data_IF_943965344987
#
_entry.id   IF_943965344987
#
_cell.length_a   1.000
_cell.length_b   1.000
_cell.length_c   1.000
_cell.angle_alpha   90.00
_cell.angle_beta   90.00
_cell.angle_gamma   90.00
#
_symmetry.space_group_name_H-M   'P 1'
#
loop_
_entity.id
_entity.type
_entity.pdbx_description
1 polymer ?
#
# COMPACT_ATOMS: atom_id res chain seq x y z
N UNK A 1 3.24 6.38 -38.76
CA UNK A 1 3.09 5.67 -37.92
C UNK A 1 3.77 4.65 -37.65
N UNK A 2 5.07 3.78 -37.67
CA UNK A 2 5.24 2.27 -38.48
C UNK A 2 5.08 1.46 -37.32
N UNK A 3 4.96 0.31 -37.76
CA UNK A 3 4.54 -1.06 -36.71
C UNK A 3 5.54 -1.09 -35.80
N UNK A 4 6.64 -0.74 -35.50
CA UNK A 4 8.05 -0.87 -35.08
C UNK A 4 7.78 0.22 -33.27
N UNK A 5 7.18 1.19 -33.94
CA UNK A 5 6.36 2.03 -32.13
C UNK A 5 5.32 1.22 -31.90
N UNK A 6 4.91 0.62 -32.33
CA UNK A 6 3.78 -0.15 -31.77
C UNK A 6 3.89 -1.01 -30.93
N UNK A 7 4.88 -1.92 -31.42
CA UNK A 7 5.71 -3.07 -30.55
C UNK A 7 6.30 -2.23 -29.49
N UNK A 8 7.19 -1.87 -29.02
CA UNK A 8 7.92 -1.08 -28.29
C UNK A 8 7.09 -0.43 -27.30
N UNK A 9 6.05 -0.18 -27.34
CA UNK A 9 4.68 0.07 -26.33
C UNK A 9 4.01 -0.71 -25.74
N UNK A 10 4.25 -1.78 -26.68
CA UNK A 10 3.18 -3.16 -25.74
C UNK A 10 4.37 -3.70 -25.07
N UNK A 11 5.62 -3.90 -25.11
CA UNK A 11 6.69 -4.79 -24.68
C UNK A 11 6.60 -3.54 -23.37
N UNK A 12 6.75 -2.43 -23.47
CA UNK A 12 6.67 -1.38 -22.08
C UNK A 12 5.30 -1.60 -20.95
N UNK A 13 4.51 -1.92 -21.84
CA UNK A 13 3.25 -2.15 -21.14
C UNK A 13 3.07 -3.72 -20.50
N UNK A 14 4.19 -4.36 -20.97
CA UNK A 14 3.67 -5.73 -20.62
C UNK A 14 4.87 -5.81 -19.43
N UNK A 15 6.26 -4.91 -19.07
CA UNK A 15 7.07 -4.82 -18.25
C UNK A 15 7.02 -4.01 -17.31
N UNK A 16 5.70 -3.32 -17.23
CA UNK A 16 5.14 -2.38 -16.42
C UNK A 16 4.19 -3.73 -15.84
N UNK A 17 3.17 -4.63 -16.41
CA UNK A 17 2.45 -5.21 -15.81
C UNK A 17 3.19 -6.67 -15.19
N UNK A 18 4.21 -7.05 -15.39
CA UNK A 18 5.50 -7.84 -15.10
C UNK A 18 5.90 -7.62 -13.52
N UNK A 19 6.18 -6.33 -13.36
CA UNK A 19 6.65 -5.84 -12.14
C UNK A 19 5.49 -5.73 -11.22
N UNK A 20 4.63 -5.03 -11.80
CA UNK A 20 3.24 -5.05 -10.96
C UNK A 20 3.10 -6.48 -10.04
N UNK A 21 2.27 -7.86 -10.63
CA UNK A 21 2.56 -8.40 -10.76
C UNK A 21 3.37 -9.10 -9.43
N UNK A 22 4.46 -9.06 -9.65
CA UNK A 22 6.01 -9.94 -9.17
C UNK A 22 5.56 -8.88 -7.90
N UNK A 23 5.35 -7.58 -7.39
CA UNK A 23 5.03 -7.03 -6.50
C UNK A 23 4.05 -7.52 -5.62
N UNK A 24 2.97 -7.75 -6.22
CA UNK A 24 1.96 -8.13 -5.48
C UNK A 24 1.44 -9.57 -4.73
N UNK A 25 2.44 -10.40 -5.51
CA UNK A 25 2.70 -11.74 -5.46
C UNK A 25 2.40 -12.38 -4.13
N UNK A 26 2.86 -11.46 -3.11
CA UNK A 26 2.69 -11.69 -2.02
C UNK A 26 1.51 -11.35 -1.28
N UNK A 27 0.76 -10.43 -1.57
CA UNK A 27 -0.44 -10.58 -1.14
C UNK A 27 -1.37 -12.21 -1.51
N UNK A 28 -1.42 -12.93 -0.20
CA UNK A 28 -2.25 -13.92 -0.14
C UNK A 28 -3.42 -13.82 0.90
N UNK A 29 -4.48 -14.27 -0.02
CA UNK A 29 -6.07 -14.36 0.58
C UNK A 29 -6.07 -14.94 2.16
N UNK A 30 -4.95 -16.18 2.12
CA UNK A 30 -4.42 -17.03 3.36
C UNK A 30 -3.50 -16.75 3.94
N UNK A 31 -3.00 -15.24 3.92
CA UNK A 31 -1.58 -14.89 4.84
C UNK A 31 -1.81 -14.73 6.19
N UNK A 32 -1.56 -15.57 6.98
CA UNK A 32 -1.28 -15.24 8.13
C UNK A 32 -1.01 -13.56 9.35
N UNK A 33 -0.58 -12.30 8.27
CA UNK A 33 -0.10 -11.63 8.52
C UNK A 33 -0.71 -10.66 7.44
N UNK A 34 -1.76 -10.00 8.23
CA UNK A 34 -2.72 -9.07 7.41
C UNK A 34 -2.19 -7.37 7.52
N UNK A 35 -3.26 -6.51 6.36
CA UNK A 35 -2.87 -5.02 6.48
C UNK A 35 -2.60 -4.61 8.26
N UNK A 36 -4.00 -5.16 9.38
CA UNK A 36 -3.74 -4.68 10.35
C UNK A 36 -2.42 -5.10 11.01
N UNK A 37 -1.76 -6.28 11.23
CA UNK A 37 -0.91 -6.44 11.82
C UNK A 37 0.67 -5.67 11.15
N UNK A 38 0.40 -5.12 10.11
CA UNK A 38 1.15 -4.05 9.42
C UNK A 38 1.39 -3.09 10.23
N UNK A 39 0.00 -2.57 10.23
CA UNK A 39 -0.68 -1.14 11.09
C UNK A 39 -0.24 -1.38 12.57
N UNK A 40 -0.26 -2.40 13.01
CA UNK A 40 -0.71 -2.55 14.63
C UNK A 40 1.17 -2.16 15.09
N UNK A 41 2.53 -2.62 13.95
CA UNK A 41 3.66 -2.57 13.74
C UNK A 41 4.20 -0.81 13.65
N UNK A 42 3.63 -0.68 12.96
CA UNK A 42 3.65 0.85 12.44
C UNK A 42 3.48 1.58 13.64
N UNK A 43 1.90 1.61 14.29
CA UNK A 43 1.18 2.15 15.41
C UNK A 43 2.65 2.16 16.70
N UNK A 44 3.41 0.76 16.99
CA UNK A 44 4.21 0.73 17.71
C UNK A 44 5.27 1.75 17.75
N UNK A 45 5.86 1.62 15.88
CA UNK A 45 7.41 2.44 15.96
C UNK A 45 6.72 3.97 15.56
N UNK A 46 5.76 4.51 15.44
CA UNK A 46 5.43 6.14 14.81
C UNK A 46 3.96 6.42 15.85
N UNK A 47 3.83 6.42 17.08
CA UNK A 47 2.75 6.25 17.65
C UNK A 47 2.75 7.67 17.80
N UNK A 48 3.35 8.64 18.22
CA UNK A 48 3.09 10.07 18.51
C UNK A 48 2.85 10.58 16.69
N UNK A 49 3.48 10.27 15.49
CA UNK A 49 3.69 10.62 14.35
C UNK A 49 2.18 10.75 13.96
N UNK A 50 2.09 11.41 12.97
CA UNK A 50 0.43 12.08 12.41
C UNK A 50 0.14 10.49 11.41
N UNK A 51 -0.72 10.28 11.62
CA UNK A 51 -1.51 9.20 11.02
C UNK A 51 -2.55 9.62 9.77
N UNK A 52 -3.33 10.71 10.43
CA UNK A 52 -4.31 10.84 9.57
C UNK A 52 -4.84 12.42 9.91
N UNK A 53 -5.14 13.32 8.77
CA UNK A 53 -5.10 14.65 8.87
C UNK A 53 -7.00 14.64 7.83
N UNK A 54 -7.66 15.21 8.69
CA UNK A 54 -9.19 15.02 8.05
C UNK A 54 -10.24 15.92 8.38
N UNK A 55 -10.69 16.70 8.18
CA UNK A 55 -11.95 18.14 8.40
C UNK A 55 -11.27 18.94 9.52
N UNK A 56 -9.42 19.03 9.24
CA UNK A 56 -8.96 19.70 9.84
C UNK A 56 -8.55 19.36 11.66
N UNK A 57 -9.00 18.05 11.44
CA UNK A 57 -8.24 17.26 12.93
C UNK A 57 -7.19 16.57 12.17
N UNK A 58 -6.60 16.60 13.23
CA UNK A 58 -4.92 15.51 13.13
C UNK A 58 -5.14 14.39 14.11
N UNK A 59 -4.94 13.25 13.80
CA UNK A 59 -4.70 12.26 14.50
C UNK A 59 -3.32 11.55 14.45
N UNK A 60 -2.82 11.71 15.45
CA UNK A 60 -1.48 10.18 15.66
C UNK A 60 -1.85 8.82 15.38
N UNK A 61 -1.09 8.33 15.02
CA UNK A 61 -0.97 6.37 15.07
C UNK A 61 -1.62 5.96 16.14
N UNK A 62 -1.41 6.25 17.41
CA UNK A 62 -1.67 5.50 18.37
C UNK A 62 -3.30 6.28 18.92
N UNK A 63 -3.63 7.28 18.78
CA UNK A 63 -4.98 7.75 18.48
C UNK A 63 -5.58 7.54 17.47
N UNK A 64 -5.46 6.91 16.32
CA UNK A 64 -6.19 6.38 15.33
C UNK A 64 -6.64 4.63 15.95
N UNK A 65 -5.34 4.12 15.84
CA UNK A 65 -5.68 3.11 16.83
C UNK A 65 -6.29 2.84 17.79
N UNK A 66 -6.61 3.74 18.88
CA UNK A 66 -7.81 3.57 20.14
C UNK A 66 -9.16 3.87 19.75
N UNK A 67 -9.08 4.96 18.56
CA UNK A 67 -10.52 5.08 18.11
C UNK A 67 -11.05 3.60 16.75
N UNK A 68 -10.42 2.86 16.49
CA UNK A 68 -10.60 1.97 16.03
C UNK A 68 -10.89 0.58 16.65
N UNK A 69 -10.30 0.62 17.82
CA UNK A 69 -9.96 -0.78 18.86
C UNK A 69 -11.45 -0.24 19.83
N UNK A 70 -12.48 1.10 20.14
CA UNK A 70 -13.15 1.22 20.63
C UNK A 70 -14.68 0.69 20.29
#
# INVERSE_FOLDING_TARGET
MGPLKRIAREIRYLDGLARTLWRVRKIDPDSDVLICDDFEEAVDKFADHTALIFEGERYTYRQLDALANR
#
